data_IF_211798996579
#
_entry.id   IF_211798996579
#
_cell.length_a   1.000
_cell.length_b   1.000
_cell.length_c   1.000
_cell.angle_alpha   90.00
_cell.angle_beta   90.00
_cell.angle_gamma   90.00
#
_symmetry.space_group_name_H-M   'P 1'
#
loop_
_entity.id
_entity.type
_entity.pdbx_description
1 polymer ?
#
# COMPACT_ATOMS: atom_id res chain seq x y z
N UNK A 1 6.55 30.06 -11.99
CA UNK A 1 6.23 28.76 -12.41
C UNK A 1 6.44 28.04 -10.95
N UNK A 2 5.43 27.40 -11.32
CA UNK A 2 5.15 26.65 -9.70
C UNK A 2 5.36 25.37 -9.83
N UNK A 3 6.69 24.84 -9.12
CA UNK A 3 7.07 23.46 -8.98
C UNK A 3 6.29 23.26 -7.95
N UNK A 4 5.35 22.32 -8.56
CA UNK A 4 4.28 21.42 -7.90
C UNK A 4 5.43 20.47 -7.22
N UNK A 5 5.29 20.44 -6.15
CA UNK A 5 6.63 19.44 -5.45
C UNK A 5 5.60 18.68 -5.31
N UNK A 6 5.96 17.18 -6.26
CA UNK A 6 4.81 16.21 -5.83
C UNK A 6 4.78 15.60 -4.62
N UNK A 7 3.85 16.20 -4.09
CA UNK A 7 3.14 15.79 -2.43
C UNK A 7 3.22 14.05 -2.47
N UNK A 8 3.96 13.22 -2.57
CA UNK A 8 3.71 12.24 -2.44
C UNK A 8 3.17 11.85 -1.18
N UNK A 9 1.54 11.76 -1.02
CA UNK A 9 0.84 11.35 0.49
C UNK A 9 1.55 10.07 0.84
N UNK A 10 2.24 9.97 2.14
CA UNK A 10 2.25 9.01 2.95
C UNK A 10 1.02 8.42 2.95
N UNK A 11 0.77 7.25 2.26
CA UNK A 11 -0.37 6.11 2.77
C UNK A 11 -0.23 5.79 3.66
N UNK A 12 -0.94 5.62 5.20
CA UNK A 12 -0.82 5.24 6.16
C UNK A 12 -2.79 4.68 6.75
N UNK A 13 -2.39 3.89 7.58
CA UNK A 13 -3.99 3.48 8.10
C UNK A 13 -4.38 4.54 8.29
N UNK A 14 -5.73 4.13 7.32
CA UNK A 14 -7.24 5.09 7.25
C UNK A 14 -6.77 5.85 5.95
N UNK A 15 -5.81 5.75 5.13
CA UNK A 15 -5.76 6.62 4.10
C UNK A 15 -6.95 5.44 2.97
N UNK A 16 -7.14 6.28 1.83
CA UNK A 16 -8.21 5.48 0.87
C UNK A 16 -8.38 6.70 -0.45
N UNK A 17 -8.44 6.08 -1.46
CA UNK A 17 -8.32 6.27 -2.51
C UNK A 17 -7.58 5.32 -3.38
N UNK A 18 -7.74 5.94 -4.76
CA UNK A 18 -7.06 4.98 -6.16
C UNK A 18 -5.42 4.75 -6.07
N UNK A 19 -4.51 5.86 -5.17
CA UNK A 19 -3.05 5.41 -4.47
C UNK A 19 -2.99 4.25 -3.78
N UNK A 20 -3.99 4.08 -2.84
CA UNK A 20 -4.27 2.78 -2.20
C UNK A 20 -4.47 1.67 -3.01
N UNK A 21 -5.47 1.24 -3.41
CA UNK A 21 -5.64 0.57 -4.83
C UNK A 21 -4.81 0.15 -5.19
N UNK A 22 -3.47 0.93 -6.00
CA UNK A 22 -2.23 0.71 -6.44
C UNK A 22 -1.19 -0.14 -5.36
N UNK A 23 -1.20 0.61 -4.21
CA UNK A 23 -0.44 -0.53 -3.23
C UNK A 23 -0.70 -1.83 -2.96
N UNK A 24 -2.18 -1.83 -3.00
CA UNK A 24 -2.95 -3.42 -2.77
C UNK A 24 -2.55 -4.06 -3.65
N UNK A 25 -3.07 -3.87 -4.84
CA UNK A 25 -2.16 -4.65 -6.17
C UNK A 25 -0.95 -4.57 -6.51
N UNK A 26 0.10 -3.18 -6.05
CA UNK A 26 1.53 -3.84 -6.22
C UNK A 26 2.51 -4.56 -4.99
N UNK A 27 1.33 -5.39 -3.75
CA UNK A 27 1.70 -6.13 -2.73
C UNK A 27 0.82 -7.22 -3.37
N UNK A 28 -0.11 -7.65 -3.83
CA UNK A 28 -0.63 -8.85 -4.18
C UNK A 28 0.43 -9.38 -5.27
N UNK A 29 0.83 -8.70 -6.23
CA UNK A 29 2.06 -8.72 -7.17
C UNK A 29 3.48 -9.03 -6.98
N UNK A 30 3.24 -8.76 -5.66
CA UNK A 30 4.88 -9.29 -4.85
C UNK A 30 4.55 -10.41 -4.14
N UNK A 31 3.63 -10.56 -4.09
CA UNK A 31 2.80 -12.27 -3.25
C UNK A 31 2.68 -11.43 -1.78
N UNK A 32 2.46 -10.39 -1.69
CA UNK A 32 2.04 -9.92 0.40
C UNK A 32 0.34 -9.80 0.11
N UNK A 33 -0.61 -10.69 0.29
CA UNK A 33 -1.74 -10.12 0.40
C UNK A 33 -2.43 -9.43 1.70
N UNK A 34 -2.64 -7.45 0.92
CA UNK A 34 -3.28 -6.92 1.17
C UNK A 34 -4.90 -6.98 2.04
N UNK A 35 -5.37 -8.19 1.34
CA UNK A 35 -6.85 -8.43 1.56
C UNK A 35 -7.33 -8.00 0.72
N UNK A 36 -8.30 -7.43 0.65
CA UNK A 36 -9.68 -7.39 -0.69
C UNK A 36 -9.21 -5.76 -1.41
N UNK A 37 -8.77 -5.96 -2.30
CA UNK A 37 -8.47 -4.61 -3.17
C UNK A 37 -9.59 -3.83 -3.19
N UNK A 38 -10.31 -3.16 -2.06
CA UNK A 38 -11.01 -2.06 -1.66
C UNK A 38 -10.75 -0.59 -1.58
N UNK A 39 -9.56 -0.18 -2.22
CA UNK A 39 -9.19 1.29 -1.51
C UNK A 39 -8.76 2.21 -0.45
N UNK A 40 -9.08 1.09 0.46
CA UNK A 40 -8.74 1.46 2.03
C UNK A 40 -7.88 0.68 2.65
N UNK A 41 -6.74 1.87 3.32
CA UNK A 41 -5.88 1.09 3.53
C UNK A 41 -6.15 0.60 5.35
N UNK A 42 -6.49 -0.71 5.79
CA UNK A 42 -6.74 -1.16 6.66
C UNK A 42 -5.53 -1.96 7.04
N UNK A 43 -5.99 -2.61 8.47
CA UNK A 43 -4.91 -3.83 9.00
C UNK A 43 -4.34 -4.73 8.36
N UNK A 44 -5.13 -5.35 7.06
CA UNK A 44 -4.20 -6.24 6.07
C UNK A 44 -3.04 -5.35 5.00
N UNK A 45 -3.75 -4.29 4.51
CA UNK A 45 -2.81 -3.73 4.15
C UNK A 45 -1.37 -3.10 4.25
N UNK A 46 -1.52 -2.54 5.57
CA UNK A 46 -0.33 -2.26 6.71
C UNK A 46 0.23 -3.65 6.91
N UNK A 47 -0.19 -4.66 7.41
CA UNK A 47 0.95 -5.75 7.65
C UNK A 47 1.59 -6.37 6.45
N UNK A 48 1.08 -5.76 5.26
CA UNK A 48 1.17 -6.48 3.62
C UNK A 48 2.58 -4.93 3.35
N UNK A 49 2.36 -4.00 3.68
CA UNK A 49 3.22 -2.71 3.54
C UNK A 49 4.37 -2.76 4.49
N UNK A 50 4.25 -3.24 5.71
CA UNK A 50 4.90 -3.75 7.05
C UNK A 50 6.17 -4.54 6.08
N UNK A 51 5.65 -5.62 5.80
CA UNK A 51 6.05 -7.29 5.68
C UNK A 51 7.22 -6.95 3.97
N UNK A 52 6.43 -5.93 3.10
CA UNK A 52 7.06 -5.55 2.03
C UNK A 52 8.10 -4.76 2.50
N UNK A 53 8.49 -3.45 3.51
CA UNK A 53 9.29 -2.93 3.78
C UNK A 53 10.52 -3.78 4.51
N UNK A 54 9.77 -4.46 5.41
CA UNK A 54 11.18 -5.47 6.10
C UNK A 54 12.06 -6.05 5.37
N UNK A 55 11.50 -6.38 4.27
CA UNK A 55 11.96 -7.91 3.06
C UNK A 55 11.79 -8.70 3.45
N UNK A 56 10.71 -9.17 4.42
CA UNK A 56 10.76 -10.58 4.83
C UNK A 56 9.04 -10.77 3.70
N UNK A 57 9.27 -12.00 3.45
CA UNK A 57 8.16 -12.57 2.27
C UNK A 57 7.51 -13.41 3.26
N UNK A 58 5.78 -12.81 3.02
CA UNK A 58 4.92 -13.36 3.64
C UNK A 58 4.44 -15.17 2.37
N UNK A 59 5.01 -16.15 3.20
CA UNK A 59 4.79 -17.35 2.34
C UNK A 59 3.76 -17.15 2.66
N UNK A 60 3.17 -17.86 1.84
CA UNK A 60 1.45 -18.48 1.95
C UNK A 60 0.95 -19.79 1.98
#
# INVERSE_FOLDING_TARGET
MTTTVMNRPVLKMGSKGPDVAKVQIALQNAGFSPGDIDSNFGLKTDQAVRYFQIGVRQRF
#
